data_IF_382903671088
#
_entry.id   IF_382903671088
#
_cell.length_a   1.000
_cell.length_b   1.000
_cell.length_c   1.000
_cell.angle_alpha   90.00
_cell.angle_beta   90.00
_cell.angle_gamma   90.00
#
_symmetry.space_group_name_H-M   'P 1'
#
loop_
_entity.id
_entity.type
_entity.pdbx_description
1 polymer ?
#
# COMPACT_ATOMS: atom_id res chain seq x y z
N UNK A 1 35.97 3.31 6.93
CA UNK A 1 35.24 3.05 6.21
C UNK A 1 33.92 2.66 6.80
N UNK A 2 33.20 2.89 6.41
CA UNK A 2 31.56 2.71 6.99
C UNK A 2 30.85 1.37 6.22
N UNK A 3 30.06 0.75 7.14
CA UNK A 3 29.45 -0.23 6.82
C UNK A 3 28.15 -0.09 6.18
N UNK A 4 28.38 -0.67 5.03
CA UNK A 4 27.62 -0.63 3.37
C UNK A 4 27.02 -1.80 3.46
N UNK A 5 26.15 -1.79 4.87
CA UNK A 5 25.25 -3.12 4.75
C UNK A 5 23.58 -2.94 4.86
N UNK A 6 23.20 -1.90 4.14
CA UNK A 6 21.34 -1.33 4.32
C UNK A 6 21.28 -1.96 2.68
N UNK A 7 22.54 -1.49 1.89
CA UNK A 7 21.66 -1.74 0.28
C UNK A 7 20.70 -2.49 -0.33
N UNK A 8 20.28 -3.99 0.22
CA UNK A 8 20.46 -5.40 -0.59
C UNK A 8 18.55 -5.69 -0.39
N UNK A 9 18.44 -5.19 1.07
CA UNK A 9 16.68 -6.32 1.59
C UNK A 9 16.02 -5.52 0.97
N UNK A 10 16.16 -4.33 0.42
CA UNK A 10 14.48 -3.01 0.57
C UNK A 10 14.40 -3.09 -0.55
N UNK A 11 14.31 -3.49 -1.90
CA UNK A 11 14.15 -3.16 -3.59
C UNK A 11 12.46 -4.16 -3.05
N UNK A 12 12.62 -5.30 -2.43
CA UNK A 12 11.28 -6.40 -2.50
C UNK A 12 9.83 -6.07 -1.55
N UNK A 13 10.13 -4.98 -0.53
CA UNK A 13 9.13 -4.28 -0.05
C UNK A 13 9.09 -2.82 -0.55
N UNK A 14 8.20 -2.69 -1.11
CA UNK A 14 7.92 -0.95 -1.26
C UNK A 14 7.00 -0.58 0.09
N UNK A 15 8.21 -0.37 1.00
CA UNK A 15 7.95 0.17 2.72
C UNK A 15 7.08 1.46 2.26
N UNK A 16 6.65 1.93 1.03
CA UNK A 16 6.17 3.26 0.76
C UNK A 16 4.27 2.74 0.84
N UNK A 17 4.52 1.89 -0.22
CA UNK A 17 3.31 1.04 -0.48
C UNK A 17 2.32 0.64 0.43
N UNK A 18 3.22 0.10 1.68
CA UNK A 18 2.73 -0.74 2.64
C UNK A 18 1.98 0.24 3.77
N UNK A 19 3.18 1.53 3.57
CA UNK A 19 2.89 2.42 4.62
C UNK A 19 1.08 3.52 4.08
N UNK A 20 1.27 3.47 2.45
CA UNK A 20 -0.15 4.24 1.73
C UNK A 20 -1.41 2.98 2.50
N UNK A 21 -1.40 1.88 2.01
CA UNK A 21 -2.09 1.06 2.14
C UNK A 21 -2.42 0.64 4.07
N UNK A 22 -1.59 0.78 5.04
CA UNK A 22 -1.41 1.26 6.26
C UNK A 22 -2.58 2.91 6.56
N UNK A 23 -2.15 3.61 6.04
CA UNK A 23 -2.41 5.02 6.72
C UNK A 23 -4.28 5.06 5.71
N UNK A 24 -4.42 4.01 4.89
CA UNK A 24 -5.54 4.44 4.19
C UNK A 24 -6.53 3.43 4.90
N UNK A 25 -6.35 2.24 5.33
CA UNK A 25 -7.15 1.04 6.24
C UNK A 25 -7.28 1.86 7.36
N UNK A 26 -6.30 2.38 8.49
CA UNK A 26 -6.22 3.43 9.23
C UNK A 26 -7.64 4.00 9.28
N UNK A 27 -7.51 5.01 8.28
CA UNK A 27 -8.53 6.08 7.81
C UNK A 27 -10.27 6.04 7.93
N UNK A 28 -10.06 4.66 7.03
CA UNK A 28 -11.38 3.91 6.69
C UNK A 28 -12.15 2.82 7.59
N UNK A 29 -10.98 2.41 8.40
CA UNK A 29 -11.12 1.92 10.22
C UNK A 29 -11.78 2.99 11.09
N UNK A 30 -11.13 3.87 11.13
CA UNK A 30 -11.54 5.08 12.51
C UNK A 30 -12.51 5.84 11.94
N UNK A 31 -12.83 6.29 10.95
CA UNK A 31 -14.22 6.66 10.02
C UNK A 31 -15.30 5.88 10.37
N UNK A 32 -15.54 4.57 10.41
CA UNK A 32 -16.14 3.44 10.56
C UNK A 32 -16.57 3.37 12.44
N UNK A 33 -15.67 4.19 13.13
CA UNK A 33 -16.40 3.94 14.49
C UNK A 33 -14.92 2.98 15.30
N UNK A 34 -13.96 2.43 14.78
CA UNK A 34 -13.21 1.54 14.71
C UNK A 34 -13.38 -0.01 15.11
N UNK A 35 -14.65 -0.64 14.54
CA UNK A 35 -14.93 -1.93 14.97
C UNK A 35 -13.77 -2.55 15.20
N UNK A 36 -14.05 -3.53 16.23
CA UNK A 36 -13.39 -4.56 16.90
C UNK A 36 -13.34 -5.89 15.46
N UNK A 37 -12.06 -6.34 15.39
CA UNK A 37 -12.43 -7.92 14.22
C UNK A 37 -12.56 -7.11 13.07
N UNK A 38 -12.52 -5.97 12.49
CA UNK A 38 -13.04 -5.64 11.47
C UNK A 38 -11.62 -4.95 10.91
N UNK A 39 -11.03 -4.65 11.55
CA UNK A 39 -9.56 -4.36 10.89
C UNK A 39 -8.61 -4.89 9.45
N UNK A 40 -9.25 -5.91 9.62
CA UNK A 40 -8.40 -6.89 8.41
C UNK A 40 -8.94 -6.79 6.75
N UNK A 41 -10.68 -6.69 7.30
CA UNK A 41 -11.29 -6.01 6.21
C UNK A 41 -11.33 -4.80 5.20
N UNK A 42 -11.02 -3.82 6.30
CA UNK A 42 -10.36 -2.41 6.08
C UNK A 42 -9.10 -2.33 5.46
N UNK A 43 -7.72 -3.32 5.80
CA UNK A 43 -6.81 -3.22 5.37
C UNK A 43 -6.76 -4.23 3.96
N UNK A 44 -7.49 -4.99 3.62
CA UNK A 44 -8.03 -5.96 1.88
C UNK A 44 -8.51 -4.32 1.51
N UNK A 45 -9.47 -3.62 2.12
CA UNK A 45 -10.02 -2.44 1.17
C UNK A 45 -9.05 -1.59 0.57
N UNK A 46 -8.40 -1.59 1.75
CA UNK A 46 -6.95 -0.26 0.98
C UNK A 46 -5.84 -1.25 0.39
N UNK A 47 -5.76 -1.89 0.31
CA UNK A 47 -4.68 -2.78 -0.54
C UNK A 47 -4.99 -2.95 -1.87
N UNK A 48 -6.56 -3.87 -1.76
CA UNK A 48 -6.83 -3.29 -3.26
C UNK A 48 -7.59 -2.19 -3.96
N UNK A 49 -7.46 -1.09 -3.25
CA UNK A 49 -7.39 0.26 -3.60
C UNK A 49 -6.44 0.82 -4.40
N UNK A 50 -5.39 -0.03 -3.76
CA UNK A 50 -3.94 0.55 -3.97
C UNK A 50 -3.35 0.28 -5.27
N UNK A 51 -3.46 -1.43 -5.09
CA UNK A 51 -3.40 -2.15 -6.59
C UNK A 51 -4.06 -1.61 -7.50
N UNK A 52 -5.47 -1.71 -7.56
CA UNK A 52 -6.17 -0.84 -8.88
C UNK A 52 -5.79 0.57 -9.14
N UNK A 53 -4.95 0.82 -8.36
CA UNK A 53 -4.83 2.56 -8.52
C UNK A 53 -3.00 2.09 -9.39
N UNK A 54 -1.98 1.19 -8.78
CA UNK A 54 -1.43 0.47 -10.05
C UNK A 54 -1.36 0.42 -11.13
N UNK A 55 -2.62 -0.48 -11.47
CA UNK A 55 -2.84 -1.11 -12.50
C UNK A 55 -3.72 -0.42 -13.59
N UNK A 56 -4.20 0.57 -12.96
CA UNK A 56 -4.88 1.04 -13.79
C UNK A 56 -3.67 2.15 -14.48
N UNK A 57 -2.73 2.70 -13.28
CA UNK A 57 -1.57 3.68 -14.11
C UNK A 57 -0.62 3.46 -14.79
N UNK A 58 -0.61 1.80 -14.96
CA UNK A 58 -0.07 1.00 -16.35
C UNK A 58 -0.60 1.23 -17.48
N UNK A 59 -1.96 1.07 -17.47
CA UNK A 59 -3.08 0.69 -18.48
C UNK A 59 -2.98 2.08 -19.20
N UNK A 60 -3.08 3.24 -18.64
CA UNK A 60 -3.29 4.30 -19.23
C UNK A 60 -1.85 4.97 -20.21
N UNK A 61 -1.18 4.50 -19.04
CA UNK A 61 0.74 4.47 -20.07
C UNK A 61 0.83 3.57 -21.05
N UNK A 62 0.37 2.31 -21.32
CA UNK A 62 0.46 1.61 -22.18
C UNK A 62 -0.80 1.87 -23.16
N UNK A 63 -1.97 2.39 -23.44
CA UNK A 63 -3.41 2.57 -24.37
C UNK A 63 -3.04 3.75 -25.01
N UNK A 64 -1.66 4.41 -24.68
CA UNK A 64 -1.36 6.11 -25.43
C UNK A 64 -0.25 5.73 -26.09
N UNK A 65 0.03 4.41 -27.10
CA UNK A 65 1.15 4.50 -28.07
C UNK A 65 0.55 3.88 -29.49
#
# INVERSE_FOLDING_TARGET
MANDKDSDESVWHDAAFEQAVRDTAYFLWEQDGRPAGREKEYWFRAMEQHLRARQNEKELRDGME
#
